data_IF_657373314188
#
_entry.id   IF_657373314188
#
_cell.length_a   1.000
_cell.length_b   1.000
_cell.length_c   1.000
_cell.angle_alpha   90.00
_cell.angle_beta   90.00
_cell.angle_gamma   90.00
#
_symmetry.space_group_name_H-M   'P 1'
#
loop_
_entity.id
_entity.type
_entity.pdbx_description
1 polymer ?
#
# COMPACT_ATOMS: atom_id res chain seq x y z
N UNK A 1 16.33 -3.38 35.86
CA UNK A 1 17.24 -3.54 35.45
C UNK A 1 17.06 -1.79 33.96
N UNK A 2 18.20 -0.80 34.26
CA UNK A 2 18.81 0.14 33.40
C UNK A 2 18.91 -0.13 32.39
N UNK A 3 17.92 -0.16 31.41
CA UNK A 3 18.44 0.40 29.86
C UNK A 3 17.48 1.17 29.39
N UNK A 4 17.58 2.79 29.69
CA UNK A 4 16.98 3.59 28.79
C UNK A 4 18.27 4.33 28.73
N UNK A 5 18.92 4.00 27.50
CA UNK A 5 19.85 5.57 26.97
C UNK A 5 18.93 5.74 25.94
N UNK A 6 17.89 6.78 25.72
CA UNK A 6 16.39 6.38 25.21
C UNK A 6 16.43 8.12 23.92
N UNK A 7 17.46 8.68 23.99
CA UNK A 7 17.58 9.27 23.02
C UNK A 7 17.81 9.59 21.69
N UNK A 8 17.38 8.43 21.03
CA UNK A 8 17.39 7.21 19.70
C UNK A 8 15.96 6.49 19.51
N UNK A 9 15.28 6.23 20.02
CA UNK A 9 13.94 5.65 19.60
C UNK A 9 13.29 7.23 18.53
N UNK A 10 14.13 8.13 18.43
CA UNK A 10 13.96 9.61 18.92
C UNK A 10 14.44 10.34 17.91
N UNK A 11 13.65 11.59 17.88
CA UNK A 11 13.32 11.86 16.54
C UNK A 11 11.87 11.23 16.07
N UNK A 12 11.75 10.13 16.65
CA UNK A 12 10.57 9.28 16.66
C UNK A 12 9.99 9.31 15.70
N UNK A 13 10.60 8.38 14.38
CA UNK A 13 10.38 8.80 12.98
C UNK A 13 9.99 10.12 12.23
N UNK A 14 10.89 11.56 12.69
CA UNK A 14 11.22 12.35 11.71
C UNK A 14 10.93 12.19 10.25
N UNK A 15 10.13 12.60 9.20
CA UNK A 15 9.60 13.99 9.50
C UNK A 15 8.71 13.85 10.18
N UNK A 16 7.72 12.58 10.72
CA UNK A 16 6.19 13.06 10.46
C UNK A 16 6.31 12.66 12.25
N UNK A 17 7.12 12.78 13.64
CA UNK A 17 7.24 13.15 14.76
C UNK A 17 5.83 13.17 15.50
N UNK A 18 5.35 14.35 15.06
CA UNK A 18 3.93 15.06 15.47
C UNK A 18 3.11 13.91 15.26
N UNK A 19 2.74 13.07 13.76
CA UNK A 19 1.80 12.40 13.84
C UNK A 19 1.90 11.02 14.24
N UNK A 20 2.89 10.43 14.66
CA UNK A 20 2.86 9.39 14.97
C UNK A 20 3.07 9.46 17.05
N UNK A 21 3.61 10.18 17.53
CA UNK A 21 3.52 10.55 18.92
C UNK A 21 2.03 9.79 19.72
N UNK A 22 1.05 10.06 19.02
CA UNK A 22 -0.35 9.78 19.65
C UNK A 22 -0.35 8.59 19.73
N UNK A 23 0.26 7.92 18.13
CA UNK A 23 0.12 6.28 18.34
C UNK A 23 0.81 5.36 19.25
N UNK A 24 2.20 6.07 19.27
CA UNK A 24 3.03 5.65 20.10
C UNK A 24 2.96 5.60 21.75
N UNK A 25 2.18 6.57 21.86
CA UNK A 25 2.09 6.77 23.20
C UNK A 25 0.62 5.85 23.97
N UNK A 26 0.29 5.38 22.78
CA UNK A 26 -0.76 4.46 22.85
C UNK A 26 -0.24 2.85 22.59
N UNK A 27 0.58 2.40 22.51
CA UNK A 27 1.02 1.35 21.74
C UNK A 27 1.28 0.13 22.85
N UNK A 28 1.00 0.32 24.35
CA UNK A 28 0.59 -0.90 24.86
C UNK A 28 -0.77 -1.24 25.50
N UNK A 29 -1.88 -0.68 24.63
CA UNK A 29 -3.25 -0.92 24.70
C UNK A 29 -3.49 -2.11 24.63
N UNK A 30 -4.26 -2.54 25.09
CA UNK A 30 -4.62 -3.89 25.01
C UNK A 30 -3.75 -5.22 24.85
N UNK A 31 -3.07 -4.93 25.72
CA UNK A 31 -1.54 -5.83 25.61
C UNK A 31 -0.58 -5.51 24.38
N UNK A 32 -1.01 -4.82 22.98
CA UNK A 32 0.29 -4.08 22.57
C UNK A 32 -0.67 -4.72 21.21
N UNK A 33 -1.95 -5.54 21.14
CA UNK A 33 -2.99 -5.94 19.90
C UNK A 33 -3.59 -4.72 19.26
N UNK A 34 -3.79 -3.10 19.88
CA UNK A 34 -4.10 -2.06 19.48
C UNK A 34 -2.96 -1.97 17.97
N UNK A 35 -2.01 -2.00 18.76
CA UNK A 35 -1.40 -0.77 17.52
C UNK A 35 -1.03 -1.11 16.02
N UNK A 36 -1.27 -2.28 15.82
CA UNK A 36 -1.06 -3.12 14.47
C UNK A 36 -2.85 -2.96 13.99
N UNK A 37 -3.94 -2.80 15.01
CA UNK A 37 -5.10 -2.02 14.21
C UNK A 37 -5.17 -0.84 13.74
N UNK A 38 -3.86 0.12 14.64
CA UNK A 38 -4.36 1.49 14.32
C UNK A 38 -3.14 1.53 12.91
N UNK A 39 -2.08 0.59 12.60
CA UNK A 39 -1.44 0.42 11.58
C UNK A 39 -2.40 0.44 9.97
N UNK A 40 -3.15 -0.86 10.44
CA UNK A 40 -4.20 -1.05 9.35
C UNK A 40 -5.20 0.22 9.11
N UNK A 41 -6.24 0.86 9.99
CA UNK A 41 -6.49 1.92 9.60
C UNK A 41 -6.06 3.02 9.29
N UNK A 42 -4.32 3.26 9.57
CA UNK A 42 -3.79 4.34 8.28
C UNK A 42 -3.30 3.44 6.56
N UNK A 43 -2.77 1.95 6.75
CA UNK A 43 -3.22 2.12 5.76
C UNK A 43 -4.10 2.05 4.99
N UNK A 44 -5.29 1.71 5.30
CA UNK A 44 -6.65 1.86 4.48
C UNK A 44 -6.90 3.38 3.95
N UNK A 45 -6.48 4.32 5.11
CA UNK A 45 -7.08 6.03 5.20
C UNK A 45 -6.24 6.15 3.92
N UNK A 46 -4.76 5.76 4.22
CA UNK A 46 -3.42 6.58 3.57
C UNK A 46 -2.76 6.06 1.91
N UNK A 47 -3.27 4.60 2.01
CA UNK A 47 -3.18 3.88 0.72
C UNK A 47 -4.25 3.59 0.33
N UNK A 48 -5.17 2.76 0.33
CA UNK A 48 -6.20 2.79 -0.23
C UNK A 48 -7.01 3.30 -0.26
N UNK A 49 -7.10 4.52 0.10
CA UNK A 49 -8.10 5.51 -0.36
C UNK A 49 -7.70 6.62 -1.60
N UNK A 50 -6.19 6.72 -1.26
CA UNK A 50 -5.61 7.38 -2.51
C UNK A 50 -5.49 6.57 -3.82
N UNK A 51 -5.17 5.22 -3.49
CA UNK A 51 -5.34 4.52 -4.71
C UNK A 51 -6.76 4.00 -5.25
N UNK A 52 -7.61 3.67 -4.56
CA UNK A 52 -9.09 3.84 -5.49
C UNK A 52 -9.91 5.17 -5.48
N UNK A 53 -9.55 6.05 -5.18
CA UNK A 53 -9.43 7.46 -5.18
C UNK A 53 -9.05 8.40 -6.71
N UNK A 54 -7.78 8.05 -7.12
CA UNK A 54 -7.48 8.08 -7.95
C UNK A 54 -7.38 7.75 -9.25
N UNK A 55 -7.63 5.89 -9.13
CA UNK A 55 -8.31 5.14 -10.26
C UNK A 55 -9.71 5.50 -10.60
N UNK A 56 -10.66 5.78 -9.81
CA UNK A 56 -11.81 6.26 -10.00
C UNK A 56 -12.17 7.73 -10.83
N UNK A 57 -10.99 9.06 -9.80
CA UNK A 57 -11.10 10.03 -10.88
C UNK A 57 -10.16 9.83 -11.87
N UNK A 58 -9.47 9.18 -12.39
CA UNK A 58 -9.32 8.70 -13.92
C UNK A 58 -10.06 8.51 -14.81
N UNK A 59 -11.14 7.35 -14.33
CA UNK A 59 -11.61 6.76 -15.15
C UNK A 59 -12.98 7.45 -15.42
N UNK A 60 -13.32 8.70 -14.70
CA UNK A 60 -14.43 9.45 -14.96
C UNK A 60 -13.99 10.94 -15.39
N UNK A 61 -13.27 11.16 -15.46
CA UNK A 61 -12.37 12.78 -15.37
C UNK A 61 -10.78 13.27 -16.27
N UNK A 62 -10.07 11.67 -16.59
CA UNK A 62 -9.14 11.88 -16.82
C UNK A 62 -9.10 11.32 -18.65
N UNK A 63 -8.81 11.86 -19.59
CA UNK A 63 -8.72 11.41 -20.76
C UNK A 63 -7.10 10.72 -20.80
N UNK A 64 -7.34 10.08 -21.84
CA UNK A 64 -5.14 9.53 -22.00
C UNK A 64 -4.86 10.48 -22.59
N UNK A 65 -3.59 11.03 -21.74
CA UNK A 65 -2.63 11.69 -21.83
C UNK A 65 -1.52 11.47 -22.75
N UNK A 66 -0.65 10.46 -22.51
CA UNK A 66 0.42 9.87 -22.68
C UNK A 66 0.17 7.95 -23.52
N UNK A 67 -0.17 7.18 -24.16
CA UNK A 67 0.34 6.15 -24.40
C UNK A 67 1.82 5.57 -24.43
N UNK A 68 2.33 4.61 -23.40
CA UNK A 68 3.57 4.08 -24.14
C UNK A 68 3.67 2.73 -24.74
N UNK A 69 2.04 2.12 -24.95
CA UNK A 69 2.13 1.09 -25.56
C UNK A 69 2.60 0.71 -27.08
N UNK A 70 3.86 -0.29 -27.34
CA UNK A 70 4.12 -0.86 -28.29
C UNK A 70 3.74 -2.32 -29.19
N UNK A 71 3.92 -2.71 -30.32
CA UNK A 71 3.33 -3.75 -30.66
C UNK A 71 3.10 -4.88 -30.12
N UNK A 72 4.47 -5.31 -29.09
CA UNK A 72 5.30 -6.28 -28.31
C UNK A 72 4.22 -6.65 -27.06
N UNK A 73 3.37 -6.11 -26.85
CA UNK A 73 2.43 -5.67 -25.42
C UNK A 73 1.36 -7.03 -26.01
N UNK A 74 1.08 -6.14 -26.96
CA UNK A 74 -0.36 -6.97 -27.87
C UNK A 74 0.05 -8.52 -28.47
N UNK A 75 1.23 -8.99 -28.06
CA UNK A 75 1.97 -9.90 -28.83
C UNK A 75 2.09 -10.75 -28.04
N UNK A 76 2.37 -10.93 -26.96
CA UNK A 76 2.54 -11.62 -25.45
C UNK A 76 1.08 -12.12 -24.96
N UNK A 77 0.86 -13.66 -25.07
CA UNK A 77 -0.48 -13.28 -24.93
C UNK A 77 -0.53 -14.03 -22.89
N UNK A 78 -2.13 -13.07 -22.98
CA UNK A 78 -2.83 -13.25 -21.42
C UNK A 78 -2.76 -14.85 -20.53
N UNK A 79 -2.02 -14.72 -19.43
CA UNK A 79 -1.83 -16.18 -18.41
C UNK A 79 -3.01 -15.70 -17.19
N UNK A 80 -3.98 -16.55 -17.38
CA UNK A 80 -5.08 -15.61 -16.46
C UNK A 80 -4.44 -16.09 -14.97
N UNK A 81 -4.20 -16.95 -14.69
CA UNK A 81 -3.66 -17.55 -13.56
C UNK A 81 -2.87 -16.85 -12.84
N UNK A 82 -2.29 -16.18 -13.43
CA UNK A 82 -0.99 -15.00 -13.05
C UNK A 82 -2.06 -14.06 -12.13
N UNK A 83 -3.04 -13.62 -12.03
CA UNK A 83 -4.23 -12.94 -11.29
C UNK A 83 -3.89 -13.52 -9.57
N UNK A 84 -3.81 -15.02 -9.60
CA UNK A 84 -3.76 -15.68 -8.22
C UNK A 84 -2.60 -15.13 -7.25
N UNK A 85 -1.10 -15.52 -7.92
CA UNK A 85 0.15 -14.70 -7.13
C UNK A 85 0.07 -13.86 -6.84
N UNK A 86 -0.48 -12.59 -7.84
CA UNK A 86 -0.53 -11.40 -8.05
C UNK A 86 -1.47 -10.68 -6.77
N UNK A 87 -2.66 -11.27 -6.92
CA UNK A 87 -3.79 -11.06 -5.98
C UNK A 87 -3.03 -11.52 -4.37
N UNK A 88 -2.76 -12.65 -4.54
CA UNK A 88 -2.12 -12.96 -3.02
C UNK A 88 -0.70 -12.31 -2.51
N UNK A 89 -0.33 -11.29 -3.45
CA UNK A 89 0.77 -10.30 -2.76
C UNK A 89 0.24 -9.75 -1.98
N UNK A 90 -1.35 -9.09 -2.31
CA UNK A 90 -2.11 -8.74 -0.98
C UNK A 90 -2.33 -8.88 0.17
N UNK A 91 -2.24 -10.45 0.24
CA UNK A 91 -1.78 -10.57 2.28
C UNK A 91 -0.56 -10.16 2.81
N UNK A 92 0.36 -9.97 1.85
CA UNK A 92 1.68 -9.37 2.83
C UNK A 92 1.00 -8.31 3.66
N UNK A 93 -0.07 -7.34 3.03
CA UNK A 93 -0.28 -6.64 4.45
C UNK A 93 -1.36 -6.67 5.61
N UNK A 94 -2.27 -7.52 5.35
CA UNK A 94 -2.20 -8.53 6.49
C UNK A 94 -1.41 -9.10 7.53
N UNK A 95 -0.74 -9.93 6.55
CA UNK A 95 0.31 -10.67 7.40
C UNK A 95 1.03 -10.20 8.34
N UNK A 96 1.49 -9.20 7.80
CA UNK A 96 2.99 -8.17 8.26
C UNK A 96 2.36 -8.06 9.49
N UNK A 97 0.84 -7.45 9.45
CA UNK A 97 0.44 -6.67 11.19
C UNK A 97 0.49 -8.00 11.60
N UNK A 98 0.06 -9.28 11.32
CA UNK A 98 0.07 -10.39 12.18
C UNK A 98 1.33 -10.77 13.20
N UNK A 99 2.32 -10.41 12.76
CA UNK A 99 3.34 -11.75 12.36
C UNK A 99 4.59 -10.24 13.34
N UNK A 100 4.35 -9.06 12.76
CA UNK A 100 4.98 -7.96 13.43
C UNK A 100 5.43 -8.46 14.85
N UNK A 101 6.81 -8.62 15.06
CA UNK A 101 7.45 -8.56 16.94
C UNK A 101 6.43 -7.10 17.83
N UNK A 102 6.15 -7.10 18.83
CA UNK A 102 5.25 -6.37 19.78
C UNK A 102 5.89 -5.66 20.75
N UNK A 103 7.48 -5.57 20.27
CA UNK A 103 8.32 -5.33 21.69
C UNK A 103 8.53 -3.47 20.27
N UNK A 104 9.23 -2.58 21.53
CA UNK A 104 9.08 -1.41 20.57
C UNK A 104 10.13 -0.94 19.18
N UNK A 105 10.94 -2.06 18.95
CA UNK A 105 12.00 -2.25 17.82
C UNK A 105 10.71 -2.73 16.92
N UNK A 106 9.92 -4.11 16.95
CA UNK A 106 8.97 -4.33 15.89
C UNK A 106 8.01 -3.14 15.57
N UNK A 107 7.81 -2.50 16.47
CA UNK A 107 6.92 -1.40 16.26
C UNK A 107 7.19 -0.53 15.53
N UNK A 108 8.33 0.03 16.19
CA UNK A 108 9.12 1.29 15.23
C UNK A 108 9.36 1.01 13.81
N UNK A 109 9.64 -0.22 13.55
CA UNK A 109 10.00 -1.08 12.15
C UNK A 109 8.73 -0.81 11.56
N UNK A 110 7.73 -0.97 11.92
CA UNK A 110 6.37 -1.05 11.34
C UNK A 110 5.51 0.11 10.75
N UNK A 111 6.25 0.99 12.15
CA UNK A 111 6.25 2.61 11.70
C UNK A 111 6.73 3.36 9.86
N UNK A 112 8.03 3.15 10.04
CA UNK A 112 8.97 3.31 9.00
C UNK A 112 8.37 2.80 7.90
N UNK A 113 7.94 1.44 7.84
CA UNK A 113 7.43 0.65 6.80
C UNK A 113 6.17 1.36 5.99
N UNK A 114 5.08 2.04 7.19
CA UNK A 114 4.25 2.63 7.02
C UNK A 114 4.39 3.82 6.33
N UNK A 115 5.36 4.56 6.82
CA UNK A 115 5.97 6.05 6.25
C UNK A 115 6.18 5.83 4.79
N UNK A 116 7.39 5.14 4.40
CA UNK A 116 7.45 4.69 3.55
C UNK A 116 6.27 4.49 2.27
N UNK A 117 5.42 3.66 3.00
CA UNK A 117 4.25 2.97 1.96
C UNK A 117 3.33 4.03 1.44
N UNK A 118 3.00 5.06 2.15
CA UNK A 118 2.38 6.04 2.50
C UNK A 118 3.03 7.53 1.02
N UNK A 119 4.24 7.58 1.73
CA UNK A 119 5.12 8.55 0.87
C UNK A 119 5.18 7.42 -0.65
N UNK A 120 5.39 6.60 -0.85
CA UNK A 120 5.18 5.60 -1.84
C UNK A 120 4.12 6.18 -2.77
N UNK A 121 2.67 5.96 -1.69
CA UNK A 121 1.44 5.83 -2.80
C UNK A 121 1.11 7.25 -3.32
N UNK A 122 1.30 8.06 -1.78
CA UNK A 122 1.16 9.66 -2.64
C UNK A 122 1.83 10.31 -3.76
N UNK A 123 3.14 10.06 -4.01
CA UNK A 123 4.07 10.02 -4.94
C UNK A 123 3.35 9.22 -6.48
N UNK A 124 2.85 8.10 -6.24
CA UNK A 124 2.59 7.42 -7.36
C UNK A 124 1.39 7.92 -7.77
N UNK A 125 0.23 8.05 -7.06
CA UNK A 125 -0.67 8.84 -7.70
C UNK A 125 -0.74 10.10 -7.67
N UNK A 126 0.10 11.16 -7.13
CA UNK A 126 0.25 12.35 -8.02
C UNK A 126 0.61 12.40 -9.82
N UNK A 127 1.94 11.25 -9.65
CA UNK A 127 2.20 11.30 -10.96
C UNK A 127 0.90 10.87 -11.71
N UNK A 128 0.15 9.78 -11.27
CA UNK A 128 -0.76 9.32 -12.24
C UNK A 128 -1.85 9.91 -12.50
N UNK A 129 -2.31 10.84 -11.41
CA UNK A 129 -3.04 11.87 -11.62
C UNK A 129 -2.55 13.39 -12.53
N UNK A 130 -1.65 13.86 -12.60
CA UNK A 130 -0.62 14.69 -13.58
C UNK A 130 -0.41 14.27 -14.65
N UNK A 131 0.23 13.15 -14.78
CA UNK A 131 0.46 12.64 -16.21
C UNK A 131 -0.88 10.93 -16.58
N UNK A 132 -1.89 11.35 -16.55
CA UNK A 132 -2.86 10.22 -16.79
C UNK A 132 -2.72 9.28 -18.28
N UNK A 133 -1.91 7.99 -17.80
CA UNK A 133 -2.28 7.23 -18.67
C UNK A 133 -3.45 6.44 -19.17
N UNK A 134 -3.64 5.83 -20.30
CA UNK A 134 -5.04 4.90 -20.40
C UNK A 134 -4.53 3.58 -19.59
N UNK A 135 -5.46 3.40 -18.74
CA UNK A 135 -6.02 2.22 -18.17
C UNK A 135 -6.62 1.06 -19.11
N UNK A 136 -5.82 0.93 -20.14
CA UNK A 136 -6.46 -0.67 -21.22
C UNK A 136 -6.38 -1.56 -20.81
N UNK A 137 -7.14 -2.51 -20.75
CA UNK A 137 -7.69 -3.32 -20.35
C UNK A 137 -7.69 -4.39 -21.89
N UNK A 138 -6.64 -5.58 -21.90
CA UNK A 138 -5.94 -5.71 -22.93
C UNK A 138 -7.39 -6.93 -23.36
N UNK A 139 -7.91 -6.60 -25.24
CA UNK A 139 -8.24 -7.28 -25.52
C UNK A 139 -8.71 -8.67 -25.73
N UNK A 140 -7.90 -9.49 -25.19
CA UNK A 140 -7.54 -10.99 -24.58
C UNK A 140 -8.21 -11.46 -23.83
N UNK A 141 -8.54 -10.11 -22.45
CA UNK A 141 -9.28 -10.56 -21.57
C UNK A 141 -10.64 -10.47 -21.69
N UNK A 142 -11.41 -11.69 -21.93
CA UNK A 142 -12.38 -11.58 -21.85
C UNK A 142 -12.93 -12.40 -20.73
N UNK A 143 -14.57 -11.58 -20.08
CA UNK A 143 -14.55 -12.02 -19.15
C UNK A 143 -14.89 -13.62 -18.73
N UNK A 144 -15.34 -14.35 -19.66
CA UNK A 144 -15.83 -15.83 -19.74
C UNK A 144 -14.45 -16.86 -19.74
N UNK A 145 -13.26 -15.96 -19.97
CA UNK A 145 -11.74 -16.67 -19.95
C UNK A 145 -11.06 -16.74 -18.48
N UNK A 146 -11.81 -15.74 -17.92
CA UNK A 146 -11.60 -15.82 -16.31
C UNK A 146 -11.96 -16.67 -15.14
N UNK A 147 -13.24 -17.16 -15.52
CA UNK A 147 -13.74 -17.67 -14.97
C UNK A 147 -13.43 -19.80 -14.87
N UNK A 148 -12.23 -19.92 -15.79
CA UNK A 148 -11.68 -21.00 -16.11
C UNK A 148 -12.36 -22.47 -16.30
N UNK A 149 -14.14 -22.09 -16.36
CA UNK A 149 -14.91 -23.00 -16.87
C UNK A 149 -14.59 -23.56 -18.19
N UNK A 150 -13.95 -23.49 -18.79
CA UNK A 150 -14.59 -24.61 -20.74
C UNK A 150 -14.20 -26.20 -19.82
#
# INVERSE_FOLDING_TARGET
MDESHPTRIHALMMPWRGFWRPTWSRRERLGGYWFPIEMFLFGMLFVAVPYFGSNNIAAHYLGTVWDPEIWLDRAIPVVNWMIIPYTALYLFYPATLVISPRDDRGRAELILAMQGLILATLFCTFFFLVFPAEIDLRDQLDMDSLSGLE
#
